data_IF_038357332360
#
_entry.id   IF_038357332360
#
_cell.length_a   1.000
_cell.length_b   1.000
_cell.length_c   1.000
_cell.angle_alpha   90.00
_cell.angle_beta   90.00
_cell.angle_gamma   90.00
#
_symmetry.space_group_name_H-M   'P 1'
#
loop_
_entity.id
_entity.type
_entity.pdbx_description
1 polymer ?
#
# COMPACT_ATOMS: atom_id res chain seq x y z
N UNK A 1 4.20 11.87 22.92
CA UNK A 1 3.95 11.00 21.55
C UNK A 1 2.60 10.18 22.40
N UNK A 2 1.76 10.04 20.79
CA UNK A 2 0.79 9.07 21.57
C UNK A 2 0.48 7.72 20.58
N UNK A 3 1.60 8.16 19.51
CA UNK A 3 1.04 6.80 18.47
C UNK A 3 0.68 7.26 17.13
N UNK A 4 0.13 6.53 16.38
CA UNK A 4 -0.46 6.89 14.76
C UNK A 4 -1.94 6.20 14.84
N UNK A 5 -2.70 7.41 14.91
CA UNK A 5 -4.48 7.05 14.47
C UNK A 5 -5.13 5.95 13.41
N UNK A 6 -4.12 6.48 12.03
CA UNK A 6 -4.04 5.47 11.00
C UNK A 6 -4.17 3.76 11.37
N UNK A 7 -3.30 3.56 12.34
CA UNK A 7 -3.21 1.96 12.99
C UNK A 7 -4.22 1.45 13.88
N UNK A 8 -4.55 2.38 14.77
CA UNK A 8 -6.55 2.51 15.17
C UNK A 8 -7.38 1.91 14.24
N UNK A 9 -7.64 3.03 12.99
CA UNK A 9 -8.46 1.95 12.21
C UNK A 9 -7.69 1.14 11.50
N UNK A 10 -6.90 0.84 11.15
CA UNK A 10 -6.27 -0.36 10.09
C UNK A 10 -6.45 -1.60 11.43
N UNK A 11 -6.16 -1.37 12.72
CA UNK A 11 -6.20 -2.79 14.02
C UNK A 11 -8.22 -3.24 13.62
N UNK A 12 -8.66 -2.06 14.00
CA UNK A 12 -9.96 -2.01 13.82
C UNK A 12 -10.68 -3.12 12.28
N UNK A 13 -10.54 -2.59 11.49
CA UNK A 13 -11.10 -2.87 10.27
C UNK A 13 -10.36 -4.25 9.15
N UNK A 14 -9.14 -4.48 9.99
CA UNK A 14 -8.18 -5.63 9.51
C UNK A 14 -9.06 -6.88 9.72
N UNK A 15 -9.71 -7.42 10.76
CA UNK A 15 -10.56 -8.26 10.73
C UNK A 15 -11.96 -8.66 10.04
N UNK A 16 -12.37 -7.45 9.74
CA UNK A 16 -13.74 -7.26 8.80
C UNK A 16 -12.95 -7.41 7.29
N UNK A 17 -12.09 -6.53 7.09
CA UNK A 17 -11.65 -6.69 5.74
C UNK A 17 -10.89 -8.37 4.94
N UNK A 18 -10.19 -8.93 6.39
CA UNK A 18 -9.93 -10.34 6.17
C UNK A 18 -11.35 -11.61 5.54
N UNK A 19 -12.94 -11.09 5.49
CA UNK A 19 -13.86 -11.37 5.64
C UNK A 19 -14.20 -11.08 4.10
N UNK A 20 -13.53 -10.22 3.15
CA UNK A 20 -13.99 -10.18 2.01
C UNK A 20 -13.74 -10.75 0.87
N UNK A 21 -14.89 -11.03 0.12
CA UNK A 21 -14.39 -11.95 -1.56
C UNK A 21 -13.68 -11.38 -2.25
N UNK A 22 -13.06 -10.25 -2.21
CA UNK A 22 -12.25 -9.88 -3.27
C UNK A 22 -11.18 -10.45 -4.13
N UNK A 23 -10.58 -11.86 -2.89
CA UNK A 23 -9.75 -13.03 -3.44
C UNK A 23 -10.57 -13.80 -4.45
N UNK A 24 -11.54 -14.26 -4.25
CA UNK A 24 -12.33 -15.58 -4.55
C UNK A 24 -12.91 -14.12 -5.53
N UNK A 25 -13.82 -13.12 -6.30
CA UNK A 25 -13.63 -12.43 -7.23
C UNK A 25 -12.55 -12.25 -8.28
N UNK A 26 -11.19 -12.12 -7.94
CA UNK A 26 -10.35 -11.54 -8.74
C UNK A 26 -9.70 -12.89 -9.28
N UNK A 27 -10.02 -14.08 -8.38
CA UNK A 27 -9.36 -15.54 -8.70
C UNK A 27 -7.99 -15.36 -8.17
N UNK A 28 -7.77 -15.13 -6.99
CA UNK A 28 -6.55 -14.91 -6.56
C UNK A 28 -6.79 -15.98 -4.97
N UNK A 29 -7.66 -16.33 -4.55
CA UNK A 29 -8.15 -17.39 -3.55
C UNK A 29 -9.19 -18.64 -4.19
N UNK A 30 -8.93 -19.73 -3.80
CA UNK A 30 -9.85 -20.71 -3.70
C UNK A 30 -9.70 -22.10 -2.85
N UNK A 31 -9.85 -23.02 -2.98
CA UNK A 31 -9.84 -24.24 -2.21
C UNK A 31 -8.99 -24.66 -1.49
N UNK A 32 -7.50 -24.06 -2.04
CA UNK A 32 -6.33 -24.01 -1.34
C UNK A 32 -5.62 -23.23 -0.41
N UNK A 33 -6.81 -22.21 -0.62
CA UNK A 33 -5.70 -20.67 0.06
C UNK A 33 -6.04 -19.65 -1.12
N UNK A 34 -4.57 -18.45 -0.96
CA UNK A 34 -4.56 -17.65 -1.35
C UNK A 34 -3.24 -18.03 -2.59
N UNK A 35 -3.18 -17.34 -3.46
CA UNK A 35 -2.00 -17.37 -4.44
C UNK A 35 -0.93 -16.94 -4.18
N UNK A 36 -0.13 -16.73 -4.94
CA UNK A 36 1.05 -15.16 -4.88
C UNK A 36 0.87 -13.76 -5.66
N UNK A 37 0.91 -13.69 -5.03
CA UNK A 37 0.35 -11.68 -6.13
C UNK A 37 1.06 -10.25 -5.59
N UNK A 38 1.21 -9.54 -6.51
CA UNK A 38 1.54 -8.15 -5.40
C UNK A 38 0.76 -7.34 -5.56
N UNK A 39 0.36 -6.03 -4.89
CA UNK A 39 -1.13 -5.09 -5.26
C UNK A 39 0.41 -3.31 -5.66
N UNK A 40 -0.36 -2.77 -6.35
CA UNK A 40 0.30 -1.39 -7.36
C UNK A 40 -0.89 -0.34 -6.70
N UNK A 41 -0.67 0.50 -6.59
CA UNK A 41 -0.78 1.43 -6.27
C UNK A 41 0.13 2.85 -6.81
N UNK A 42 -0.31 3.17 -8.02
CA UNK A 42 0.71 4.52 -8.99
C UNK A 42 -0.55 5.66 -9.15
N UNK A 43 -0.47 6.69 -8.98
CA UNK A 43 -1.23 8.08 -8.66
C UNK A 43 -1.21 9.21 -8.64
N UNK A 44 0.90 9.59 -7.99
CA UNK A 44 1.29 10.70 -8.04
C UNK A 44 1.18 11.31 -9.25
N UNK A 45 0.61 12.46 -9.96
CA UNK A 45 0.54 13.77 -10.23
C UNK A 45 2.05 13.20 -11.25
N UNK A 46 3.17 13.38 -10.67
CA UNK A 46 4.72 13.54 -11.01
C UNK A 46 5.06 11.89 -11.81
N UNK A 47 4.16 10.77 -11.37
CA UNK A 47 4.40 9.59 -11.82
C UNK A 47 3.66 9.54 -13.14
N UNK A 48 2.03 10.06 -12.90
CA UNK A 48 1.34 9.25 -13.95
C UNK A 48 0.60 10.28 -15.04
N UNK A 49 1.41 11.96 -15.02
CA UNK A 49 0.56 12.49 -16.13
C UNK A 49 1.71 13.09 -17.59
N UNK A 50 2.97 12.36 -16.89
CA UNK A 50 3.67 12.26 -18.19
C UNK A 50 3.65 10.67 -18.95
N UNK A 51 3.70 10.78 -20.11
CA UNK A 51 3.32 8.97 -20.98
C UNK A 51 4.83 8.49 -20.78
N UNK A 52 6.03 8.94 -20.87
CA UNK A 52 6.95 9.02 -20.72
C UNK A 52 7.24 8.49 -19.52
N UNK A 53 7.38 9.09 -18.32
CA UNK A 53 7.52 8.80 -17.51
C UNK A 53 6.35 7.46 -16.64
N UNK A 54 5.20 7.11 -17.29
CA UNK A 54 4.69 6.20 -16.85
C UNK A 54 4.66 4.70 -17.71
N UNK A 55 5.21 4.90 -18.41
CA UNK A 55 5.65 4.19 -19.81
C UNK A 55 6.95 3.32 -18.86
N UNK A 56 7.73 4.15 -18.31
CA UNK A 56 9.23 3.95 -18.19
C UNK A 56 8.34 3.54 -16.55
N UNK A 57 7.73 3.30 -15.68
CA UNK A 57 7.69 2.72 -14.67
C UNK A 57 7.13 1.85 -14.56
N UNK A 58 6.07 1.78 -15.61
CA UNK A 58 5.52 0.48 -16.18
C UNK A 58 6.45 -0.89 -16.75
N UNK A 59 7.20 0.04 -17.39
CA UNK A 59 8.34 -1.09 -17.71
C UNK A 59 9.17 -1.51 -16.86
N UNK A 60 8.78 -1.52 -15.74
CA UNK A 60 9.66 -1.97 -14.36
C UNK A 60 8.75 -2.96 -13.82
N UNK A 61 7.24 -2.28 -13.30
CA UNK A 61 6.47 -3.32 -12.80
C UNK A 61 5.60 -4.02 -13.90
N UNK A 62 6.56 -4.42 -15.55
CA UNK A 62 6.04 -5.84 -16.16
C UNK A 62 7.05 -6.30 -15.95
N UNK A 63 8.13 -6.18 -15.77
CA UNK A 63 9.43 -6.86 -15.71
C UNK A 63 9.36 -7.45 -13.60
N UNK A 64 8.01 -7.65 -13.33
CA UNK A 64 7.78 -7.83 -11.70
C UNK A 64 6.71 -8.65 -12.09
N UNK A 65 6.06 -8.31 -12.95
CA UNK A 65 4.20 -9.15 -13.27
C UNK A 65 4.77 -10.15 -13.96
N UNK A 66 6.04 -9.94 -14.90
CA UNK A 66 6.39 -11.24 -15.73
C UNK A 66 7.08 -12.57 -14.68
N UNK A 67 7.14 -12.07 -13.02
CA UNK A 67 7.73 -13.22 -12.38
C UNK A 67 6.62 -13.86 -11.33
N UNK A 68 5.51 -12.73 -11.03
CA UNK A 68 4.00 -12.68 -10.10
C UNK A 68 3.23 -11.87 -10.37
N UNK A 69 2.09 -12.43 -10.54
CA UNK A 69 0.74 -11.38 -10.68
C UNK A 69 0.63 -10.03 -9.75
N UNK A 70 0.28 -9.55 -10.56
CA UNK A 70 0.62 -7.77 -10.28
C UNK A 70 -1.09 -6.92 -10.33
N UNK A 71 -1.84 -6.64 -9.09
CA UNK A 71 -3.01 -6.34 -9.27
C UNK A 71 -3.18 -5.05 -9.28
N UNK A 72 -3.49 -4.23 -9.77
CA UNK A 72 -3.62 -2.30 -10.20
C UNK A 72 -5.05 -2.26 -10.11
N UNK A 73 -5.40 -1.62 -9.17
CA UNK A 73 -6.84 -0.61 -8.30
C UNK A 73 -6.62 0.39 -9.54
N UNK A 74 -6.87 0.56 -10.71
CA UNK A 74 -6.16 1.91 -11.43
C UNK A 74 -7.24 2.88 -11.11
N UNK A 75 -6.85 3.89 -10.74
CA UNK A 75 -7.47 5.63 -10.83
C UNK A 75 -8.01 5.63 -12.03
N UNK A 76 -9.26 6.19 -12.38
CA UNK A 76 -9.84 6.13 -14.21
C UNK A 76 -8.96 7.09 -14.84
N UNK A 77 -8.44 8.45 -14.11
CA UNK A 77 -7.01 9.21 -14.76
C UNK A 77 -6.12 8.57 -14.91
N UNK A 78 -5.46 7.54 -14.54
CA UNK A 78 -4.19 6.90 -14.76
C UNK A 78 -4.84 6.07 -15.93
N UNK A 79 -5.56 4.95 -15.69
CA UNK A 79 -6.40 4.45 -16.98
C UNK A 79 -6.64 5.13 -18.05
N UNK A 80 -7.42 6.13 -18.54
CA UNK A 80 -7.54 7.39 -19.41
C UNK A 80 -6.23 7.15 -19.84
N UNK A 81 -4.82 7.64 -19.06
CA UNK A 81 -3.69 8.22 -19.74
C UNK A 81 -3.00 6.76 -20.25
N UNK A 82 -3.12 5.65 -19.90
CA UNK A 82 -2.43 4.83 -20.38
C UNK A 82 -3.57 4.58 -21.81
N UNK A 83 -4.50 4.44 -22.26
CA UNK A 83 -5.41 4.19 -23.08
C UNK A 83 -4.87 5.04 -23.89
N UNK A 84 -4.87 6.41 -23.53
CA UNK A 84 -4.20 7.60 -24.76
C UNK A 84 -3.31 7.79 -25.02
N UNK A 85 -2.61 7.26 -24.26
CA UNK A 85 -0.86 7.06 -24.38
C UNK A 85 -0.59 5.55 -25.19
N UNK A 86 -1.07 4.77 -25.36
CA UNK A 86 -1.40 3.41 -26.24
C UNK A 86 -0.32 2.71 -25.36
N UNK A 87 -0.25 2.94 -24.14
CA UNK A 87 0.90 2.36 -23.46
C UNK A 87 0.67 0.49 -22.90
N UNK A 88 1.29 0.04 -23.57
CA UNK A 88 0.72 -1.70 -23.12
C UNK A 88 1.57 -2.08 -22.26
N UNK A 89 1.23 -3.00 -21.68
CA UNK A 89 1.86 -3.57 -20.45
C UNK A 89 1.50 -4.87 -20.16
N UNK A 90 2.10 -6.14 -18.81
CA UNK A 90 2.10 -7.38 -19.21
C UNK A 90 0.79 -7.95 -18.96
N UNK A 91 0.67 -8.80 -19.61
CA UNK A 91 -0.61 -9.59 -19.43
C UNK A 91 -0.93 -10.09 -17.68
N UNK A 92 0.38 -10.03 -17.18
CA UNK A 92 -0.03 -10.72 -15.52
C UNK A 92 -0.36 -9.10 -14.84
N UNK A 93 -0.20 -7.77 -15.14
CA UNK A 93 -0.41 -6.82 -14.16
C UNK A 93 -1.78 -6.50 -15.07
N UNK A 94 -2.96 -6.95 -13.52
CA UNK A 94 -3.67 -6.93 -13.83
C UNK A 94 -4.56 -5.29 -13.38
N UNK A 95 -5.04 -4.62 -14.29
CA UNK A 95 -5.43 -3.41 -13.96
C UNK A 95 -7.35 -3.80 -13.93
N UNK A 96 -7.43 -3.48 -12.39
CA UNK A 96 -9.14 -3.23 -12.19
C UNK A 96 -9.68 -2.19 -11.85
N UNK A 97 -10.58 -1.97 -11.77
CA UNK A 97 -11.70 -0.53 -11.09
C UNK A 97 -10.82 -0.59 -9.74
N UNK A 98 -11.03 0.96 -9.05
CA UNK A 98 -10.88 1.19 -7.70
C UNK A 98 -11.60 0.15 -7.30
N UNK A 99 -11.55 -0.09 -5.72
CA UNK A 99 -12.66 -1.24 -5.12
C UNK A 99 -12.32 -0.82 -3.62
N UNK A 100 -13.44 -0.74 -2.53
CA UNK A 100 -13.72 -0.46 -1.72
C UNK A 100 -12.65 -0.77 -0.44
N UNK A 101 -12.61 -0.05 0.56
CA UNK A 101 -11.47 0.29 1.80
C UNK A 101 -11.35 -1.35 2.26
N UNK A 102 -12.45 -2.41 2.67
CA UNK A 102 -12.28 -3.49 3.07
C UNK A 102 -11.51 -4.46 2.38
N UNK A 103 -12.04 -3.91 0.83
CA UNK A 103 -11.33 -5.53 -0.38
C UNK A 103 -10.51 -4.82 -0.50
N UNK A 104 -9.54 -3.52 -0.37
CA UNK A 104 -8.20 -2.64 -0.79
C UNK A 104 -6.82 -3.35 0.69
N UNK A 105 -7.48 -3.41 1.89
CA UNK A 105 -7.11 -3.19 3.03
C UNK A 105 -6.88 -5.16 2.84
N UNK A 106 -8.07 -6.06 2.29
CA UNK A 106 -7.54 -7.26 2.42
C UNK A 106 -6.46 -7.85 1.07
N UNK A 107 -6.81 -7.21 0.09
CA UNK A 107 -5.65 -7.46 -0.95
C UNK A 107 -4.12 -6.97 0.01
N UNK A 108 -4.28 -6.04 0.29
CA UNK A 108 -2.78 -5.48 0.97
C UNK A 108 -2.29 -6.74 2.08
N UNK A 109 -3.25 -6.84 2.99
CA UNK A 109 -2.75 -8.20 4.56
C UNK A 109 -2.71 -9.30 3.22
N UNK A 110 -2.25 -10.02 2.02
CA UNK A 110 -2.36 -11.24 1.21
C UNK A 110 -1.16 -10.95 0.62
N UNK A 111 -1.09 -9.90 0.44
CA UNK A 111 -0.18 -9.57 -1.08
C UNK A 111 1.53 -9.88 -0.60
N UNK A 112 2.13 -10.64 -1.62
CA UNK A 112 3.31 -11.04 -1.26
C UNK A 112 4.50 -9.80 -1.81
N UNK A 113 4.09 -8.88 -2.34
CA UNK A 113 4.48 -7.63 -2.45
C UNK A 113 3.86 -6.42 -2.79
N UNK A 114 3.92 -5.20 -2.17
CA UNK A 114 3.52 -4.09 -2.09
C UNK A 114 4.24 -3.14 -3.05
N UNK A 115 3.99 -2.18 -4.10
CA UNK A 115 4.53 -1.13 -5.03
C UNK A 115 3.16 -0.28 -4.84
N UNK A 116 3.97 1.38 -4.40
CA UNK A 116 3.23 2.58 -4.16
C UNK A 116 3.98 3.53 -4.05
N UNK A 117 3.07 4.82 -4.52
CA UNK A 117 3.90 6.26 -4.19
C UNK A 117 2.10 6.67 -3.25
N UNK A 118 1.48 5.90 -2.97
CA UNK A 118 0.54 6.57 -1.97
C UNK A 118 0.46 6.62 -0.35
N UNK A 119 0.50 7.95 -0.23
CA UNK A 119 0.70 8.54 1.14
C UNK A 119 0.08 7.72 2.40
N UNK A 120 -1.08 7.88 2.19
CA UNK A 120 -2.07 7.18 3.39
C UNK A 120 -1.39 5.28 3.48
N UNK A 121 -1.49 4.63 2.36
CA UNK A 121 -1.36 3.21 1.69
C UNK A 121 0.68 2.81 2.69
N UNK A 122 0.80 3.55 2.66
CA UNK A 122 2.14 4.11 3.16
C UNK A 122 2.21 4.53 4.66
N UNK A 123 1.13 4.11 4.98
CA UNK A 123 0.95 4.11 6.87
C UNK A 123 0.24 2.80 7.31
N UNK A 124 -0.39 2.28 6.19
CA UNK A 124 -0.87 1.01 6.26
C UNK A 124 0.02 -0.80 6.28
N UNK A 125 1.08 -0.17 4.87
CA UNK A 125 1.83 -1.19 4.30
C UNK A 125 3.17 -0.62 4.50
N UNK A 126 3.50 0.76 4.30
CA UNK A 126 4.58 1.52 4.05
C UNK A 126 5.26 1.20 2.88
N UNK A 127 6.27 2.94 2.20
CA UNK A 127 6.58 3.65 2.38
C UNK A 127 6.93 4.50 0.93
N UNK A 128 6.81 5.73 1.27
CA UNK A 128 6.80 7.72 1.60
C UNK A 128 6.38 8.53 0.92
N UNK A 129 6.10 9.67 1.84
CA UNK A 129 7.04 10.62 1.85
C UNK A 129 6.96 11.45 3.24
N UNK A 130 6.54 11.31 3.99
CA UNK A 130 6.26 12.42 5.82
C UNK A 130 6.65 12.04 6.87
N UNK A 131 6.99 10.61 6.83
CA UNK A 131 7.44 10.29 8.67
C UNK A 131 8.65 9.53 8.28
N UNK A 132 9.71 9.86 9.23
CA UNK A 132 10.91 8.97 8.15
C UNK A 132 10.69 7.63 9.48
N UNK A 133 10.21 7.03 10.11
CA UNK A 133 10.17 6.24 11.37
C UNK A 133 9.37 5.03 10.47
N UNK A 134 8.98 4.91 9.50
CA UNK A 134 8.61 3.67 8.80
C UNK A 134 9.70 3.14 8.22
N UNK A 135 10.72 4.76 7.34
CA UNK A 135 11.94 3.69 6.66
C UNK A 135 12.94 3.09 7.56
N UNK A 136 13.26 3.83 9.17
CA UNK A 136 13.82 3.48 9.83
C UNK A 136 13.65 2.14 10.67
N UNK A 137 12.27 2.00 10.99
CA UNK A 137 12.26 0.40 11.77
C UNK A 137 11.47 -0.10 11.28
N UNK A 138 10.15 -0.02 9.82
CA UNK A 138 9.40 -0.68 9.12
C UNK A 138 10.30 -1.78 8.35
N UNK A 139 9.05 -2.71 7.31
CA UNK A 139 9.63 -3.88 6.17
C UNK A 139 10.21 -2.97 5.29
N UNK A 140 10.34 -1.49 5.14
CA UNK A 140 9.99 -1.17 4.16
C UNK A 140 11.29 -0.68 3.17
N UNK A 141 11.42 -0.07 1.55
CA UNK A 141 12.81 0.52 1.06
C UNK A 141 12.65 1.49 0.01
N UNK A 142 12.28 2.54 0.19
CA UNK A 142 12.58 3.87 -0.92
C UNK A 142 13.43 3.61 -1.73
N UNK A 143 12.91 2.98 -3.10
CA UNK A 143 13.85 2.88 -4.48
C UNK A 143 13.65 3.97 -5.34
N UNK A 144 12.49 4.88 -5.35
CA UNK A 144 12.76 6.20 -6.15
C UNK A 144 11.85 5.59 -7.46
N UNK A 145 12.05 6.39 -8.69
CA UNK A 145 11.34 5.80 -9.85
C UNK A 145 12.39 5.44 -10.80
N UNK A 146 13.79 4.90 -10.48
CA UNK A 146 14.68 4.11 -11.44
C UNK A 146 14.26 2.62 -11.88
N UNK A 147 13.70 2.43 -12.55
CA UNK A 147 13.41 1.30 -13.17
C UNK A 147 14.30 0.20 -12.62
N UNK A 148 15.62 0.14 -12.53
CA UNK A 148 16.41 -0.81 -12.75
C UNK A 148 16.13 -1.35 -11.31
N UNK A 149 16.72 -0.26 -10.37
CA UNK A 149 16.55 -0.33 -8.63
C UNK A 149 15.12 -0.87 -8.00
N UNK A 150 13.80 -0.60 -8.80
CA UNK A 150 12.43 -0.81 -8.91
C UNK A 150 12.64 -2.70 -9.12
N UNK A 151 13.08 -2.84 -9.89
CA UNK A 151 13.27 -4.76 -10.29
C UNK A 151 14.18 -5.47 -9.40
N UNK A 152 15.32 -4.72 -9.19
CA UNK A 152 16.20 -5.57 -8.28
C UNK A 152 15.41 -5.82 -6.69
N UNK A 153 15.05 -4.36 -6.18
CA UNK A 153 14.10 -4.24 -4.77
C UNK A 153 13.02 -4.91 -4.82
N UNK A 154 12.12 -5.64 -5.77
CA UNK A 154 11.11 -6.17 -5.60
C UNK A 154 11.71 -7.98 -6.12
N UNK A 155 12.77 -8.08 -6.56
CA UNK A 155 13.38 -9.35 -6.19
C UNK A 155 13.71 -10.03 -5.79
N UNK A 156 14.52 -8.62 -4.58
CA UNK A 156 15.42 -9.10 -3.23
C UNK A 156 14.27 -9.47 -2.42
N UNK A 157 13.23 -8.77 -2.49
CA UNK A 157 12.04 -8.36 -1.24
C UNK A 157 11.47 -10.20 -1.39
N UNK A 158 11.20 -10.46 -2.30
CA UNK A 158 10.51 -12.29 -3.25
C UNK A 158 11.92 -13.33 -2.79
N UNK A 159 12.76 -12.60 -2.89
CA UNK A 159 13.88 -13.51 -2.35
C UNK A 159 13.87 -13.89 -0.39
N UNK A 160 13.30 -12.82 -0.13
CA UNK A 160 13.13 -12.86 1.22
C UNK A 160 14.17 -11.84 1.70
N UNK A 161 15.34 -11.39 0.80
CA UNK A 161 16.01 -10.29 1.13
C UNK A 161 15.15 -9.09 1.96
N UNK A 162 14.52 -9.08 1.51
CA UNK A 162 13.31 -7.47 2.15
C UNK A 162 13.75 -6.89 3.15
N UNK A 163 13.65 -5.85 3.70
CA UNK A 163 13.96 -5.16 4.78
C UNK A 163 13.22 -5.72 6.15
N UNK A 164 13.98 -6.62 7.10
CA UNK A 164 13.13 -7.17 8.39
C UNK A 164 13.19 -6.14 9.11
N UNK A 165 11.77 -5.52 9.10
CA UNK A 165 10.79 -4.43 10.02
C UNK A 165 10.77 -4.97 11.19
N UNK A 166 10.13 -3.88 12.04
CA UNK A 166 9.22 -4.05 13.56
C UNK A 166 8.41 -3.16 13.39
N UNK A 167 7.38 -3.59 14.26
CA UNK A 167 6.18 -2.39 14.31
C UNK A 167 7.05 -1.38 15.34
N UNK A 168 6.35 -0.12 15.22
CA UNK A 168 7.24 0.93 15.52
C UNK A 168 6.81 1.40 17.04
N UNK A 169 6.82 2.02 18.11
CA UNK A 169 6.46 2.25 19.54
C UNK A 169 5.48 3.09 19.03
N UNK A 170 4.35 2.85 20.33
CA UNK A 170 2.82 2.90 20.16
C UNK A 170 1.93 2.87 18.87
N UNK A 171 2.13 2.22 18.12
CA UNK A 171 1.40 1.30 16.75
C UNK A 171 0.41 0.59 17.18
N UNK A 172 0.02 0.64 18.39
CA UNK A 172 -0.79 -0.48 19.44
C UNK A 172 -2.30 -0.48 19.02
N UNK A 173 -2.71 0.62 18.22
CA UNK A 173 -3.89 0.54 17.84
C UNK A 173 -4.93 1.66 19.76
N UNK A 174 -4.23 2.27 19.91
CA UNK A 174 -4.77 3.13 21.11
C UNK A 174 -3.96 4.54 21.05
N UNK A 175 -4.01 5.09 20.21
CA UNK A 175 -3.79 6.32 19.79
C UNK A 175 -4.95 7.36 20.02
N UNK A 176 -5.89 7.28 19.71
CA UNK A 176 -7.45 8.04 19.96
C UNK A 176 -7.65 8.39 21.45
N UNK A 177 -7.43 7.34 22.17
CA UNK A 177 -7.37 7.19 23.71
C UNK A 177 -6.25 7.85 24.42
N UNK A 178 -5.32 7.84 23.57
CA UNK A 178 -4.21 8.43 24.25
C UNK A 178 -4.42 10.18 24.04
N UNK A 179 -4.94 10.23 22.68
CA UNK A 179 -5.24 12.14 22.80
C UNK A 179 -6.12 12.48 23.81
N UNK A 180 -6.93 11.52 23.74
CA UNK A 180 -8.16 11.78 24.79
C UNK A 180 -7.83 11.99 25.82
N UNK A 181 -7.38 11.16 26.14
CA UNK A 181 -6.45 10.98 27.75
C UNK A 181 -5.18 11.91 28.32
N UNK A 182 -5.22 12.95 27.22
CA UNK A 182 -4.24 14.30 27.17
C UNK A 182 -5.21 15.21 27.58
N UNK A 183 -6.19 15.96 26.67
CA UNK A 183 -7.24 16.63 26.03
C UNK A 183 -7.84 16.85 27.37
N UNK A 184 -8.49 16.03 28.40
CA UNK A 184 -9.23 15.37 29.59
C UNK A 184 -8.07 15.88 30.88
N UNK A 185 -6.76 16.07 30.73
CA UNK A 185 -5.98 16.56 31.69
C UNK A 185 -5.49 18.02 31.69
N UNK A 186 -5.48 18.67 30.26
CA UNK A 186 -4.63 19.79 29.73
C UNK A 186 -6.07 20.55 29.96
N UNK A 187 -7.26 20.69 29.51
CA UNK A 187 -8.19 21.10 29.38
C UNK A 187 -8.69 21.31 30.92
N UNK A 188 -8.33 22.63 31.47
CA UNK A 188 -9.10 23.13 32.89
C UNK A 188 -10.44 22.62 33.27
N UNK A 189 -10.73 22.11 34.28
CA UNK A 189 -12.20 21.21 35.10
C UNK A 189 -12.63 23.19 35.05
N UNK A 190 -13.62 23.62 33.69
CA UNK A 190 -14.05 24.89 33.79
C UNK A 190 -14.89 25.59 35.12
N UNK A 191 -14.84 26.53 36.02
CA UNK A 191 -15.18 26.37 37.36
C UNK A 191 -16.98 26.51 37.11
N UNK A 192 -17.81 25.42 37.50
CA UNK A 192 -19.04 25.83 37.75
C UNK A 192 -19.53 27.03 38.54
N UNK A 193 -20.04 27.96 37.92
CA UNK A 193 -20.59 29.20 39.27
C UNK A 193 -21.89 29.03 38.87
#
# INVERSE_FOLDING_TARGET
MVGNVMIDSLLHFLPIAQQSRIGEDLGLKNGAGWGHFGVLTLHRPSNVDSTEKLSQLLGAIDAVAAEMPVIFPVHPRTQQRLTQGGIQHHPQLRLIPPVGYLDFLCLLSKAKLVLTDSGGIQEETTENTERPITISQGTNLLVGTDPGKIVAAARDTLAGKGKAGRIPPLWDGHTAKRIVDILLKEVPRGHAS
#
